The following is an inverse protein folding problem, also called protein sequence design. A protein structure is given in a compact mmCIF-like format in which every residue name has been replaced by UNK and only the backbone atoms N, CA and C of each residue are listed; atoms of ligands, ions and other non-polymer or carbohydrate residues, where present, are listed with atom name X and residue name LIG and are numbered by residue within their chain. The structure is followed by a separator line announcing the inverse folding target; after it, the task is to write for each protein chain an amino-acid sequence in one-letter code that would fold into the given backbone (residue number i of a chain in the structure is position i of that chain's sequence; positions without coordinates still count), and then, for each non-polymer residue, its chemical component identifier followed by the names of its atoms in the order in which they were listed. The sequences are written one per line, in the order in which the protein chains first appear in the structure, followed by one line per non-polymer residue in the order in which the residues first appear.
data_IF_633027701473
#
_entry.id   IF_633027701473
#
_cell.length_a   1.000
_cell.length_b   1.000
_cell.length_c   1.000
_cell.angle_alpha   90.00
_cell.angle_beta   90.00
_cell.angle_gamma   90.00
#
_symmetry.space_group_name_H-M   'P 1'
#
loop_
_entity.id
_entity.type
_entity.pdbx_description
1 polymer ?
#
# COMPACT_ATOMS: atom_id res chain seq x y z
N UNK A 1 -12.63 -29.69 -0.07
CA UNK A 1 -12.52 -29.66 1.43
C UNK A 1 -13.30 -28.74 2.05
N UNK A 2 -14.14 -28.93 2.49
CA UNK A 2 -15.15 -28.27 3.45
C UNK A 2 -14.58 -28.20 4.80
N UNK A 3 -14.15 -26.85 5.14
CA UNK A 3 -13.82 -26.11 6.33
C UNK A 3 -14.40 -26.01 7.54
N UNK A 4 -14.06 -26.73 8.52
CA UNK A 4 -15.17 -26.80 9.46
C UNK A 4 -15.28 -25.41 10.27
N UNK A 5 -16.51 -25.02 10.69
CA UNK A 5 -17.02 -24.30 11.51
C UNK A 5 -16.26 -23.25 12.28
N UNK A 6 -15.44 -23.32 12.95
CA UNK A 6 -14.21 -23.24 13.91
C UNK A 6 -13.41 -22.73 13.39
N UNK A 7 -13.05 -22.73 11.74
CA UNK A 7 -11.76 -22.51 10.97
C UNK A 7 -12.26 -21.56 10.08
N UNK A 8 -13.52 -21.68 10.06
CA UNK A 8 -14.32 -20.19 9.27
C UNK A 8 -14.69 -19.30 10.28
N UNK A 9 -14.82 -18.91 11.13
CA UNK A 9 -14.67 -18.54 12.70
C UNK A 9 -13.31 -17.78 12.38
N UNK A 10 -12.24 -18.44 12.47
CA UNK A 10 -10.92 -18.19 12.42
C UNK A 10 -10.95 -17.16 11.37
N UNK A 11 -10.86 -17.59 10.08
CA UNK A 11 -10.27 -16.86 8.94
C UNK A 11 -11.45 -15.62 8.81
N UNK A 12 -12.83 -15.38 9.13
CA UNK A 12 -13.60 -14.46 8.94
C UNK A 12 -13.04 -13.26 10.22
N UNK A 13 -12.24 -13.47 11.03
CA UNK A 13 -11.72 -12.67 12.40
C UNK A 13 -10.60 -12.49 11.90
N UNK A 14 -9.62 -13.07 10.95
CA UNK A 14 -8.17 -12.82 10.37
C UNK A 14 -8.68 -12.08 9.08
N UNK A 15 -9.37 -12.01 8.53
CA UNK A 15 -9.92 -11.13 6.93
C UNK A 15 -10.52 -9.94 7.62
N UNK A 16 -11.19 -9.92 8.69
CA UNK A 16 -12.25 -8.73 9.09
C UNK A 16 -11.31 -7.70 9.99
N UNK A 17 -10.26 -8.14 10.29
CA UNK A 17 -9.79 -7.38 11.23
C UNK A 17 -7.79 -7.13 10.36
N UNK A 18 -8.00 -7.48 9.60
CA UNK A 18 -6.91 -7.48 8.28
C UNK A 18 -5.17 -7.67 9.12
N UNK A 19 -5.65 -8.74 9.55
CA UNK A 19 -4.70 -9.28 10.54
C UNK A 19 -3.02 -9.66 9.89
N UNK A 20 -3.30 -10.09 8.95
CA UNK A 20 -2.33 -10.43 7.89
C UNK A 20 -1.13 -9.67 7.39
N UNK A 21 -2.39 -8.39 6.79
CA UNK A 21 -2.21 -6.85 6.41
C UNK A 21 -1.14 -6.42 7.75
N UNK A 22 -1.43 -6.28 8.38
CA UNK A 22 -0.99 -5.77 9.96
C UNK A 22 0.55 -6.05 10.10
N UNK A 23 0.31 -7.31 10.04
CA UNK A 23 1.57 -8.31 10.86
C UNK A 23 2.45 -8.05 9.42
N UNK A 24 2.65 -7.83 7.90
CA UNK A 24 3.37 -7.79 6.84
C UNK A 24 3.57 -6.37 6.82
N UNK A 25 2.84 -5.52 7.59
CA UNK A 25 3.58 -4.02 7.41
C UNK A 25 4.19 -3.63 8.30
N UNK A 26 4.22 -4.29 9.31
CA UNK A 26 5.34 -4.21 10.62
C UNK A 26 6.22 -5.05 10.58
N UNK A 27 6.41 -6.61 9.56
CA UNK A 27 7.53 -7.12 9.61
C UNK A 27 8.25 -6.68 8.45
N UNK A 28 7.70 -5.97 7.31
CA UNK A 28 8.30 -5.28 6.39
C UNK A 28 9.42 -4.37 6.72
N UNK A 29 8.45 -3.11 7.71
CA UNK A 29 9.31 -2.23 8.45
C UNK A 29 10.14 -2.50 9.29
N UNK A 30 9.79 -3.39 10.07
CA UNK A 30 11.02 -4.20 10.80
C UNK A 30 12.69 -4.71 10.16
N UNK A 31 12.49 -5.30 9.06
CA UNK A 31 13.56 -5.56 8.22
C UNK A 31 14.16 -4.31 7.50
N UNK A 32 13.21 -3.18 6.85
CA UNK A 32 13.53 -2.69 6.37
C UNK A 32 15.01 -1.41 7.58
N UNK A 33 13.98 -1.11 8.31
CA UNK A 33 14.90 -0.45 9.23
C UNK A 33 15.94 -0.65 10.59
N UNK A 34 15.49 -2.04 10.84
CA UNK A 34 16.25 -2.37 12.02
C UNK A 34 16.47 -1.76 12.80
N UNK A 35 15.71 -1.75 13.62
CA UNK A 35 15.50 -0.85 14.35
C UNK A 35 16.44 -1.61 15.85
N UNK A 36 17.62 -0.77 17.08
CA UNK A 36 17.95 -1.28 17.74
C UNK A 36 17.08 -1.59 19.11
N UNK A 37 15.71 -1.30 19.01
CA UNK A 37 14.66 -1.92 19.73
C UNK A 37 13.55 -1.82 18.89
N UNK A 38 13.22 -3.36 18.63
CA UNK A 38 12.47 -3.95 17.23
C UNK A 38 10.94 -3.77 18.41
N UNK A 39 10.54 -3.52 19.80
CA UNK A 39 9.68 -3.77 20.52
C UNK A 39 8.98 -2.49 20.75
N UNK A 40 9.73 -1.71 21.06
CA UNK A 40 9.88 0.07 20.93
C UNK A 40 9.03 0.37 19.42
N UNK A 41 9.89 -0.25 18.96
CA UNK A 41 9.62 0.33 17.36
C UNK A 41 8.18 -0.27 16.78
N UNK A 42 7.66 -1.45 16.90
CA UNK A 42 6.47 -2.11 17.00
C UNK A 42 5.38 -1.49 17.85
N UNK A 43 5.68 -0.76 18.64
CA UNK A 43 4.62 -0.34 20.16
C UNK A 43 4.06 1.23 19.24
N UNK A 44 5.03 1.97 19.04
CA UNK A 44 5.16 3.22 17.94
C UNK A 44 4.25 3.34 16.81
N UNK A 45 4.87 2.21 15.68
CA UNK A 45 3.80 1.30 14.98
C UNK A 45 2.27 1.46 14.94
N UNK A 46 2.27 0.59 16.19
CA UNK A 46 0.58 0.42 16.51
C UNK A 46 0.00 1.71 17.06
N UNK A 47 0.65 2.48 17.37
CA UNK A 47 0.27 4.11 18.06
C UNK A 47 0.06 5.01 17.07
N UNK A 48 0.90 5.17 16.20
CA UNK A 48 0.45 5.71 14.66
C UNK A 48 -0.36 5.40 14.27
N UNK A 49 -0.96 3.55 13.93
CA UNK A 49 -2.14 3.09 13.45
C UNK A 49 -3.76 3.97 14.01
N UNK A 50 -2.84 3.71 15.34
CA UNK A 50 -4.05 4.04 16.50
C UNK A 50 -4.49 5.38 16.42
N UNK A 51 -3.68 6.34 16.26
CA UNK A 51 -4.07 7.51 16.19
C UNK A 51 -4.78 8.14 15.16
N UNK A 52 -4.03 7.52 13.91
CA UNK A 52 -4.80 7.75 12.63
C UNK A 52 -6.38 7.59 12.60
N UNK A 53 -6.35 6.24 13.17
CA UNK A 53 -7.78 6.14 13.41
C UNK A 53 -8.97 6.99 14.25
N UNK A 54 -8.39 7.51 15.45
CA UNK A 54 -9.09 8.02 16.45
C UNK A 54 -9.46 9.62 16.36
N UNK A 55 -8.33 10.27 15.18
CA UNK A 55 -9.06 11.31 14.30
C UNK A 55 -9.92 11.07 13.98
N UNK A 56 -11.64 11.88 14.13
CA UNK A 56 -12.26 11.60 13.80
C UNK A 56 -12.88 11.73 12.48
N UNK A 57 -12.48 11.13 11.35
CA UNK A 57 -12.86 10.96 9.93
C UNK A 57 -12.92 9.16 9.46
N UNK A 58 -13.94 8.51 10.19
CA UNK A 58 -14.46 7.12 9.91
C UNK A 58 -14.28 6.73 7.96
N UNK A 59 -14.02 7.92 7.56
CA UNK A 59 -13.69 7.44 5.91
C UNK A 59 -12.36 7.75 5.57
N UNK A 60 -11.43 7.71 6.95
CA UNK A 60 -9.55 7.58 6.23
C UNK A 60 -9.14 6.75 6.15
N UNK A 61 -9.44 5.65 5.44
CA UNK A 61 -8.26 4.79 4.32
C UNK A 61 -7.06 4.39 5.17
N UNK A 62 -6.52 3.65 5.61
CA UNK A 62 -5.32 3.42 5.84
C UNK A 62 -4.10 4.26 4.69
N UNK A 63 -3.43 5.10 5.69
CA UNK A 63 -2.02 5.57 4.98
C UNK A 63 -1.71 4.60 3.88
N UNK A 64 -1.43 4.91 2.55
CA UNK A 64 -0.95 4.11 2.28
C UNK A 64 0.52 4.08 2.12
N UNK A 65 0.76 2.61 1.79
CA UNK A 65 1.86 2.19 2.58
C UNK A 65 3.21 2.85 2.03
N UNK A 66 3.11 3.28 0.49
CA UNK A 66 3.87 4.35 -0.34
C UNK A 66 3.53 6.03 0.27
N UNK A 67 4.98 6.63 0.60
CA UNK A 67 4.74 8.26 0.82
C UNK A 67 4.93 8.53 -0.71
N UNK A 68 4.46 10.08 -0.47
CA UNK A 68 4.62 10.81 -1.75
C UNK A 68 6.11 10.07 -2.46
N UNK A 69 7.10 10.72 -1.40
CA UNK A 69 8.38 10.62 -1.58
C UNK A 69 8.64 9.46 -2.85
N UNK A 70 8.12 8.08 -2.14
CA UNK A 70 8.17 6.71 -2.81
C UNK A 70 7.55 6.24 -3.92
N UNK A 71 6.79 7.35 -4.63
CA UNK A 71 5.94 7.55 -5.85
C UNK A 71 6.57 8.64 -6.47
N UNK A 72 7.18 9.48 -5.95
CA UNK A 72 8.48 10.50 -6.83
C UNK A 72 9.72 9.74 -7.34
N UNK A 73 10.13 8.90 -6.30
CA UNK A 73 11.28 7.84 -6.56
C UNK A 73 11.17 6.72 -7.68
N UNK A 74 9.64 6.18 -7.13
CA UNK A 74 8.93 5.19 -8.33
C UNK A 74 9.17 5.94 -10.03
N UNK A 75 8.50 6.81 -10.18
CA UNK A 75 8.59 7.80 -11.03
C UNK A 75 10.35 7.74 -11.79
N UNK A 76 11.03 8.99 -10.66
CA UNK A 76 12.23 8.51 -11.53
C UNK A 76 13.06 7.23 -12.34
N UNK A 77 12.48 6.39 -11.57
CA UNK A 77 13.25 5.08 -12.12
C UNK A 77 13.00 5.04 -13.24
N UNK A 78 11.22 4.76 -13.51
CA UNK A 78 10.44 4.07 -14.50
C UNK A 78 11.07 5.35 -16.05
N UNK A 79 10.83 6.65 -15.43
CA UNK A 79 11.07 7.79 -16.60
C UNK A 79 12.54 7.62 -17.37
N UNK A 80 12.99 6.90 -16.67
CA UNK A 80 14.14 6.83 -17.84
C UNK A 80 14.82 8.46 -17.96
N UNK A 81 14.72 9.42 -16.71
CA UNK A 81 14.92 11.31 -17.68
C UNK A 81 14.42 11.35 -18.76
N UNK A 82 12.83 10.78 -18.58
CA UNK A 82 11.89 11.37 -19.46
C UNK A 82 11.21 12.59 -18.92
N UNK A 83 10.69 13.49 -19.25
CA UNK A 83 9.46 14.23 -18.40
C UNK A 83 8.30 13.69 -18.50
N UNK A 84 8.06 12.42 -19.65
CA UNK A 84 6.40 11.51 -19.36
C UNK A 84 6.82 9.84 -19.42
N UNK A 85 6.12 9.39 -18.59
CA UNK A 85 6.24 8.10 -18.51
C UNK A 85 4.97 7.46 -19.99
N UNK A 86 5.84 6.14 -20.52
CA UNK A 86 4.52 5.69 -21.35
C UNK A 86 4.07 4.44 -21.10
N UNK A 87 2.52 3.90 -21.42
CA UNK A 87 1.74 3.34 -20.67
C UNK A 87 2.56 1.47 -20.18
N UNK A 88 3.28 0.83 -21.03
CA UNK A 88 4.17 0.43 -20.75
C UNK A 88 4.98 0.47 -19.26
N UNK A 89 5.28 1.72 -18.85
CA UNK A 89 6.32 1.92 -18.25
C UNK A 89 5.56 1.78 -17.14
N UNK A 90 4.12 2.71 -17.00
CA UNK A 90 3.31 2.61 -15.68
C UNK A 90 2.97 1.10 -15.34
N UNK A 91 2.62 0.41 -16.02
CA UNK A 91 2.51 -0.81 -15.87
C UNK A 91 3.30 -1.49 -15.04
N UNK A 92 4.69 -1.57 -15.34
CA UNK A 92 5.89 -1.86 -14.70
C UNK A 92 5.90 -1.40 -13.42
N UNK A 93 5.66 -0.37 -13.34
CA UNK A 93 5.42 0.15 -11.94
C UNK A 93 4.24 0.29 -10.78
N UNK A 94 3.53 -0.32 -11.74
CA UNK A 94 2.36 -0.78 -11.00
C UNK A 94 2.26 -2.51 -10.17
N UNK A 95 2.92 -3.22 -11.33
CA UNK A 95 3.75 -4.34 -10.90
C UNK A 95 4.54 -4.12 -9.87
N UNK A 96 5.62 -3.05 -9.90
CA UNK A 96 6.35 -2.96 -8.65
C UNK A 96 5.97 -2.68 -7.59
N UNK A 97 4.88 -1.95 -7.37
CA UNK A 97 4.11 -2.05 -5.97
C UNK A 97 2.76 -2.97 -5.82
N UNK A 98 2.87 -3.38 -6.31
CA UNK A 98 2.10 -4.51 -6.43
C UNK A 98 0.65 -4.88 -6.40
N UNK A 99 0.24 -3.75 -7.35
CA UNK A 99 -0.95 -3.36 -8.41
C UNK A 99 -1.41 -4.26 -9.42
N UNK A 100 -1.91 -5.28 -9.25
CA UNK A 100 -1.82 -6.70 -10.52
C UNK A 100 -2.89 -6.02 -11.15
N UNK A 101 -4.38 -5.07 -10.33
CA UNK A 101 -5.54 -4.85 -11.05
C UNK A 101 -5.48 -3.37 -12.31
N UNK A 102 -4.59 -3.19 -12.39
CA UNK A 102 -4.17 -1.78 -13.32
C UNK A 102 -5.62 -1.99 -14.46
N UNK A 103 -5.83 -0.13 -14.95
CA UNK A 103 -6.42 -0.18 -15.95
C UNK A 103 -5.66 -0.21 -17.04
N UNK A 104 -5.67 -0.24 -18.45
CA UNK A 104 -5.22 0.09 -19.37
C UNK A 104 -5.33 1.72 -19.79
N UNK A 105 -4.38 2.12 -19.53
CA UNK A 105 -4.37 3.71 -20.09
C UNK A 105 -4.77 4.26 -21.47
N UNK A 106 -6.02 5.01 -21.59
CA UNK A 106 -6.40 5.72 -22.65
C UNK A 106 -5.57 6.65 -23.35
N UNK A 107 -4.49 6.66 -22.99
CA UNK A 107 -3.28 7.83 -23.58
C UNK A 107 -1.92 7.21 -23.62
N UNK A 108 -1.15 7.30 -24.54
CA UNK A 108 0.04 6.55 -25.01
C UNK A 108 1.01 7.06 -23.81
N UNK A 109 1.28 7.85 -23.65
CA UNK A 109 2.33 8.41 -21.99
C UNK A 109 1.08 9.68 -21.16
N UNK A 110 1.46 9.28 -20.25
CA UNK A 110 1.25 10.71 -18.86
C UNK A 110 2.20 11.29 -18.41
N UNK A 111 2.14 11.84 -18.01
CA UNK A 111 3.05 13.13 -16.81
C UNK A 111 3.40 12.62 -15.61
N UNK A 112 4.10 13.07 -15.33
CA UNK A 112 4.89 13.23 -13.87
C UNK A 112 3.24 12.96 -12.42
N UNK A 113 2.93 14.46 -12.91
CA UNK A 113 2.06 14.78 -11.67
C UNK A 113 0.57 13.68 -11.79
N UNK A 114 0.15 13.33 -13.36
CA UNK A 114 -1.01 12.07 -13.72
C UNK A 114 -0.96 10.77 -13.40
N UNK A 115 0.76 10.49 -13.48
CA UNK A 115 1.19 9.52 -12.97
C UNK A 115 1.34 9.17 -11.26
N UNK A 116 2.14 10.20 -10.52
CA UNK A 116 1.75 10.27 -9.27
C UNK A 116 0.36 10.38 -8.60
N UNK A 117 -0.66 10.82 -9.08
CA UNK A 117 -1.65 10.36 -8.99
C UNK A 117 -2.52 9.61 -9.38
N UNK A 118 -2.01 8.71 -10.01
CA UNK A 118 -2.72 7.19 -10.59
C UNK A 118 -2.51 6.07 -9.67
N UNK A 119 -0.94 6.09 -9.30
CA UNK A 119 -0.13 5.64 -8.54
C UNK A 119 -0.49 5.49 -6.70
N UNK A 120 -0.91 7.10 -6.46
CA UNK A 120 -1.37 7.22 -5.40
C UNK A 120 -3.00 6.51 -5.00
N UNK A 121 -3.92 6.82 -5.96
CA UNK A 121 -5.02 6.42 -6.30
C UNK A 121 -5.68 4.97 -6.12
N UNK A 122 -4.80 4.48 -6.51
CA UNK A 122 -4.74 2.82 -6.66
C UNK A 122 -3.80 2.39 -5.80
N UNK A 123 -2.96 2.40 -5.21
CA UNK A 123 -2.09 2.26 -3.45
C UNK A 123 -3.50 2.61 -2.68
N UNK A 124 -4.09 3.75 -2.49
CA UNK A 124 -5.13 4.18 -1.69
C UNK A 124 -5.95 2.91 -1.55
N UNK A 125 -7.12 2.79 -2.53
CA UNK A 125 -8.05 2.28 -2.66
C UNK A 125 -7.59 0.70 -2.84
N UNK A 126 -6.60 -0.08 -2.98
CA UNK A 126 -5.96 -1.09 -2.46
C UNK A 126 -5.82 -1.55 -0.81
N UNK A 127 -5.31 -0.27 -0.36
CA UNK A 127 -4.63 -0.61 0.72
C UNK A 127 -6.33 -0.25 2.28
N UNK A 128 -7.41 0.28 1.22
CA UNK A 128 -8.58 0.15 1.63
C UNK A 128 -9.43 -0.97 1.28
N UNK A 129 -8.79 -1.92 0.46
CA UNK A 129 -9.45 -3.44 0.43
C UNK A 129 -9.69 -3.93 1.69
N UNK A 130 -8.34 -4.10 2.68
CA UNK A 130 -8.25 -4.22 4.07
C UNK A 130 -9.16 -3.60 5.16
N UNK A 131 -10.22 -2.87 5.20
CA UNK A 131 -11.18 -2.88 5.70
C UNK A 131 -12.66 -2.96 5.58
#
# INVERSE_FOLDING_TARGET
MLLSSSQTQKMEYIEKHGLIQLFEIISQSLFYYRPEDPRAFVIEQLQAIINLRGSADSNKKLPSLYTDHDIETLFSLFAKNSENVTAAQVKSACEAVGLHNYKTLGTPTISKEAFIEYIRERTKERDSQYI
#
